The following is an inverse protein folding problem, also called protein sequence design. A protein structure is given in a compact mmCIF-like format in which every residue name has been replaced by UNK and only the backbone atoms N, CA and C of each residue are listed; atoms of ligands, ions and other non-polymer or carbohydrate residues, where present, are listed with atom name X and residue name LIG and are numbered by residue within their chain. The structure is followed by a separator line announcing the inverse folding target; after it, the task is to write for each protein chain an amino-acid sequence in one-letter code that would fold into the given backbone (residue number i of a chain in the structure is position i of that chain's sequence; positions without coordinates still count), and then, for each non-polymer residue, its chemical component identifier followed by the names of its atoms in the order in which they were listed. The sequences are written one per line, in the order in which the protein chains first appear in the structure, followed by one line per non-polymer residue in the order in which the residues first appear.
data_IF_470513194817
#
_entry.id   IF_470513194817
#
_cell.length_a   1.000
_cell.length_b   1.000
_cell.length_c   1.000
_cell.angle_alpha   90.00
_cell.angle_beta   90.00
_cell.angle_gamma   90.00
#
_symmetry.space_group_name_H-M   'P 1'
#
loop_
_entity.id
_entity.type
_entity.pdbx_description
1 polymer ?
#
# COMPACT_ATOMS: atom_id res chain seq x y z
N UNK A 1 4.04 -21.72 -31.61
CA UNK A 1 3.50 -21.14 -30.62
C UNK A 1 4.63 -21.30 -29.41
N UNK A 2 4.27 -20.16 -28.10
CA UNK A 2 5.25 -20.11 -27.20
C UNK A 2 5.88 -18.46 -26.75
N UNK A 3 5.32 -17.95 -27.10
CA UNK A 3 6.20 -16.64 -27.08
C UNK A 3 4.99 -15.59 -26.30
N UNK A 4 4.09 -16.17 -25.61
CA UNK A 4 3.09 -14.52 -25.03
C UNK A 4 2.86 -14.45 -23.11
N UNK A 5 3.86 -15.72 -22.45
CA UNK A 5 3.97 -15.52 -20.87
C UNK A 5 4.46 -14.62 -20.30
N UNK A 6 5.89 -14.35 -20.94
CA UNK A 6 6.60 -14.01 -19.85
C UNK A 6 6.37 -12.51 -19.66
N UNK A 7 5.48 -11.57 -20.11
CA UNK A 7 5.52 -9.93 -19.88
C UNK A 7 4.23 -9.51 -19.15
N UNK A 8 4.12 -10.57 -18.29
CA UNK A 8 2.65 -9.91 -18.23
C UNK A 8 2.72 -9.52 -16.15
N UNK A 9 3.57 -10.13 -15.54
CA UNK A 9 3.86 -10.22 -14.58
C UNK A 9 4.89 -8.45 -13.76
N UNK A 10 5.43 -8.19 -15.36
CA UNK A 10 5.77 -7.07 -14.84
C UNK A 10 5.60 -5.62 -14.57
N UNK A 11 4.12 -5.50 -14.71
CA UNK A 11 3.22 -4.28 -14.90
C UNK A 11 2.48 -4.07 -13.69
N UNK A 12 2.29 -4.69 -12.93
CA UNK A 12 1.65 -4.29 -11.81
C UNK A 12 2.47 -5.08 -9.94
N UNK A 13 1.97 -4.43 -9.14
CA UNK A 13 1.87 -4.92 -7.96
C UNK A 13 0.78 -5.88 -7.50
N UNK A 14 0.73 -6.49 -6.64
CA UNK A 14 -0.40 -7.38 -5.81
C UNK A 14 -0.59 -6.14 -4.64
N UNK A 15 -1.70 -6.34 -4.19
CA UNK A 15 -1.80 -5.91 -3.08
C UNK A 15 -3.24 -6.96 -2.09
N UNK A 16 -2.58 -7.58 -1.13
CA UNK A 16 -3.44 -8.96 -0.61
C UNK A 16 -4.17 -7.98 0.78
N UNK A 17 -5.58 -8.37 0.68
CA UNK A 17 -6.27 -7.81 2.25
C UNK A 17 -7.45 -8.84 2.09
N UNK A 18 -7.77 -9.17 3.53
CA UNK A 18 -8.93 -10.24 3.66
C UNK A 18 -9.17 -11.20 2.69
N UNK A 19 -7.81 -12.08 1.93
CA UNK A 19 -7.93 -13.17 1.44
C UNK A 19 -8.09 -12.41 -0.17
N UNK A 20 -8.39 -10.98 -0.10
CA UNK A 20 -8.83 -10.94 -1.82
C UNK A 20 -7.35 -10.17 -2.62
N UNK A 21 -7.39 -10.42 -3.62
CA UNK A 21 -5.89 -9.77 -4.24
C UNK A 21 -6.29 -8.94 -5.44
N UNK A 22 -5.61 -7.74 -5.21
CA UNK A 22 -6.08 -6.52 -5.69
C UNK A 22 -4.81 -5.96 -6.88
N UNK A 23 -4.88 -5.88 -7.88
CA UNK A 23 -3.98 -6.20 -9.11
C UNK A 23 -3.79 -4.74 -9.16
N UNK A 24 -2.44 -3.68 -8.76
CA UNK A 24 -2.25 -2.34 -8.86
C UNK A 24 -1.42 -1.96 -9.91
N UNK A 25 -1.62 -1.21 -10.99
CA UNK A 25 -0.74 -0.85 -12.04
C UNK A 25 0.31 -0.09 -11.29
N UNK A 26 1.70 -0.30 -11.66
CA UNK A 26 3.33 0.60 -11.16
C UNK A 26 2.91 1.57 -11.51
N UNK A 27 2.20 2.09 -11.77
CA UNK A 27 1.81 3.85 -12.62
C UNK A 27 1.68 4.73 -11.20
N UNK A 28 0.53 3.95 -10.63
CA UNK A 28 0.13 4.72 -9.08
C UNK A 28 1.04 4.64 -8.27
N UNK A 29 2.68 4.13 -8.27
CA UNK A 29 3.30 3.68 -7.49
C UNK A 29 3.31 5.45 -6.64
N UNK A 30 3.05 6.50 -7.75
CA UNK A 30 3.18 8.21 -7.37
C UNK A 30 2.45 8.57 -6.24
N UNK A 31 1.85 7.58 -6.09
CA UNK A 31 0.70 8.18 -4.86
C UNK A 31 0.81 7.21 -3.68
N UNK A 32 0.03 8.16 -2.52
CA UNK A 32 0.12 7.31 -1.52
C UNK A 32 -1.25 6.11 -1.22
N UNK A 33 -0.22 4.97 -0.26
CA UNK A 33 -1.28 3.65 -0.26
C UNK A 33 -2.40 3.77 0.12
N UNK A 34 -2.79 4.82 0.98
CA UNK A 34 -4.30 6.10 1.13
C UNK A 34 -4.94 5.80 -0.36
N UNK A 35 -4.45 6.64 -1.33
CA UNK A 35 -5.03 6.74 -2.70
C UNK A 35 -5.18 5.79 -3.35
N UNK A 36 -4.42 4.73 -3.38
CA UNK A 36 -3.92 3.62 -3.98
C UNK A 36 -5.17 2.46 -3.58
N UNK A 37 -5.72 2.61 -2.22
CA UNK A 37 -6.56 1.88 -1.73
C UNK A 37 -7.93 2.63 -2.32
N UNK A 38 -8.00 3.68 -2.29
CA UNK A 38 -9.25 4.45 -2.64
C UNK A 38 -9.45 4.51 -4.25
N UNK A 39 -8.77 4.25 -4.66
CA UNK A 39 -9.05 3.68 -6.60
C UNK A 39 -9.46 2.88 -6.67
N UNK A 40 -9.01 1.73 -5.77
CA UNK A 40 -9.46 0.15 -5.63
C UNK A 40 -11.06 0.07 -5.14
N UNK A 41 -11.70 1.27 -4.59
CA UNK A 41 -12.40 1.13 -3.55
C UNK A 41 -12.38 -0.05 -2.66
N UNK A 42 -11.34 0.20 -1.58
CA UNK A 42 -10.84 -0.19 -0.63
C UNK A 42 -10.99 0.76 0.80
N UNK A 43 -11.97 0.85 1.59
CA UNK A 43 -12.18 1.84 2.49
C UNK A 43 -11.51 1.61 3.61
N UNK A 44 -10.38 2.57 3.95
CA UNK A 44 -9.83 2.25 5.41
C UNK A 44 -10.09 3.85 6.25
N UNK A 45 -9.78 3.79 7.57
CA UNK A 45 -9.87 5.16 8.16
C UNK A 45 -8.61 6.02 7.80
N UNK A 46 -9.40 7.13 7.60
CA UNK A 46 -8.38 8.30 7.52
C UNK A 46 -8.64 9.69 8.09
N UNK A 47 -7.83 10.75 8.36
CA UNK A 47 -8.15 12.31 8.58
C UNK A 47 -7.42 13.05 8.16
N UNK A 48 -5.74 13.32 8.12
CA UNK A 48 -5.27 14.53 7.97
C UNK A 48 -4.73 14.49 6.88
N UNK A 49 -4.62 13.24 6.27
CA UNK A 49 -3.55 12.72 5.26
C UNK A 49 -1.78 13.28 4.80
N UNK A 50 -1.56 13.67 6.32
CA UNK A 50 -0.43 14.43 6.59
C UNK A 50 0.85 13.67 7.20
N UNK A 51 0.21 12.34 7.38
CA UNK A 51 1.32 11.73 8.24
C UNK A 51 1.14 11.95 9.94
N UNK A 52 0.36 12.81 10.68
CA UNK A 52 0.30 13.34 11.32
C UNK A 52 -0.72 12.43 12.87
N UNK A 53 -1.75 12.26 12.49
CA UNK A 53 -2.97 11.63 13.72
C UNK A 53 -2.95 10.61 13.88
N UNK A 54 -2.50 9.53 12.98
CA UNK A 54 -2.04 7.94 13.22
C UNK A 54 -3.63 7.40 12.92
N UNK A 55 -4.73 7.94 12.41
CA UNK A 55 -5.75 7.28 11.49
C UNK A 55 -5.88 6.47 10.40
N UNK A 56 -4.73 6.59 9.43
CA UNK A 56 -4.90 5.95 8.37
C UNK A 56 -3.73 4.76 8.76
N UNK A 57 -3.69 4.44 10.36
CA UNK A 57 -2.68 3.19 10.32
C UNK A 57 -3.51 1.99 10.11
N UNK A 58 -2.22 1.27 9.84
CA UNK A 58 -2.66 -0.50 8.77
C UNK A 58 -1.69 -1.31 9.13
N UNK A 59 -1.71 -2.71 9.22
CA UNK A 59 -0.12 -3.84 9.47
C UNK A 59 0.15 -4.15 8.00
N UNK A 60 1.33 -3.68 8.23
CA UNK A 60 2.02 -4.49 7.13
C UNK A 60 2.32 -6.19 7.09
N UNK A 61 1.88 -7.04 6.77
CA UNK A 61 2.46 -8.26 7.18
C UNK A 61 3.87 -9.10 6.48
N UNK A 62 3.17 -8.88 5.10
CA UNK A 62 4.80 -8.68 4.19
C UNK A 62 4.83 -7.69 2.83
N UNK A 63 6.06 -8.03 2.59
CA UNK A 63 6.45 -6.92 1.21
C UNK A 63 7.34 -5.69 1.84
N UNK A 64 7.45 -4.57 0.80
CA UNK A 64 8.04 -3.68 0.92
C UNK A 64 7.33 -2.35 0.72
N UNK A 65 6.99 -1.22 1.72
CA UNK A 65 6.72 -0.15 1.01
C UNK A 65 7.73 1.08 1.37
N UNK A 66 7.80 2.19 0.96
CA UNK A 66 8.56 3.24 1.17
C UNK A 66 7.47 4.71 1.13
N UNK A 67 8.58 4.98 2.75
CA UNK A 67 7.56 6.18 3.19
C UNK A 67 8.23 7.57 2.04
N UNK A 68 7.32 8.93 2.36
CA UNK A 68 7.65 9.88 1.41
C UNK A 68 9.19 10.29 2.40
N UNK A 69 8.52 10.73 3.25
CA UNK A 69 10.06 11.31 4.13
C UNK A 69 9.95 10.58 5.52
N UNK A 70 11.20 10.82 6.65
CA UNK A 70 11.32 10.21 7.74
C UNK A 70 10.58 11.23 8.82
N UNK A 71 9.90 11.97 8.56
CA UNK A 71 9.75 13.26 9.71
C UNK A 71 7.92 12.77 10.25
N UNK A 72 7.78 11.38 10.36
CA UNK A 72 6.45 11.09 11.26
C UNK A 72 6.19 11.49 12.78
N UNK A 73 5.61 12.00 13.55
CA UNK A 73 5.49 11.91 14.66
C UNK A 73 4.51 10.68 15.02
N UNK A 74 3.89 9.93 15.07
CA UNK A 74 3.63 8.83 14.92
C UNK A 74 4.23 7.74 15.30
N UNK A 75 3.99 7.57 16.70
CA UNK A 75 4.46 6.06 17.30
C UNK A 75 3.49 5.14 16.63
N UNK A 76 4.54 4.18 15.83
CA UNK A 76 4.06 2.93 15.47
C UNK A 76 4.29 1.80 15.67
N UNK A 77 3.81 0.83 16.10
CA UNK A 77 4.13 -0.62 16.83
C UNK A 77 5.00 -1.22 15.58
N UNK A 78 5.27 -2.46 15.98
CA UNK A 78 5.99 -3.34 15.25
C UNK A 78 5.18 -3.81 14.17
N UNK A 79 5.56 -3.45 12.68
CA UNK A 79 4.36 -3.84 11.69
C UNK A 79 3.19 -2.67 10.81
N UNK A 80 3.46 -1.40 11.71
CA UNK A 80 2.25 -1.25 11.50
C UNK A 80 2.87 -0.07 10.79
N UNK A 81 1.96 0.92 9.42
CA UNK A 81 2.31 1.60 8.63
C UNK A 81 1.00 3.03 8.69
N UNK A 82 1.72 4.19 8.37
CA UNK A 82 0.68 4.99 7.90
C UNK A 82 0.44 5.27 6.37
N UNK A 83 -0.64 4.65 5.92
CA UNK A 83 -0.82 4.33 4.36
C UNK A 83 -1.01 5.38 3.89
N UNK A 84 -1.17 6.75 4.58
CA UNK A 84 -1.32 7.91 4.08
C UNK A 84 -0.09 8.87 3.56
N UNK A 85 0.80 7.90 4.32
CA UNK A 85 2.14 8.62 4.46
C UNK A 85 3.56 7.68 3.79
N UNK A 86 2.83 6.66 3.07
CA UNK A 86 3.66 5.62 2.42
C UNK A 86 3.52 5.03 1.10
N UNK A 87 4.08 4.46 0.44
CA UNK A 87 3.77 3.92 -1.35
C UNK A 87 4.44 2.39 -1.42
N UNK A 88 3.79 2.32 -2.02
CA UNK A 88 4.00 0.31 -2.24
C UNK A 88 5.24 0.31 -2.99
N UNK A 89 6.71 -0.71 -2.90
CA UNK A 89 7.90 -0.88 -3.39
C UNK A 89 7.69 -2.24 -4.03
N UNK A 90 6.92 -3.45 -3.76
CA UNK A 90 6.73 -4.70 -4.23
C UNK A 90 5.40 -4.86 -4.05
N UNK A 91 5.03 -6.30 -4.02
CA UNK A 91 3.72 -6.63 -3.47
C UNK A 91 3.71 -6.90 -2.12
N UNK A 92 2.67 -6.57 -1.79
CA UNK A 92 2.36 -6.60 -0.07
C UNK A 92 1.19 -7.28 0.21
N UNK A 93 1.04 -8.21 1.26
CA UNK A 93 -0.16 -8.26 2.51
C UNK A 93 -0.49 -7.42 3.76
N UNK A 94 -1.94 -6.86 3.58
CA UNK A 94 -1.99 -5.93 4.27
C UNK A 94 -3.58 -6.14 5.50
N UNK A 95 -3.60 -6.42 6.59
CA UNK A 95 -4.37 -6.26 7.20
C UNK A 95 -4.88 -5.06 7.97
N UNK A 96 -6.19 -4.44 7.43
CA UNK A 96 -7.01 -3.54 8.62
C UNK A 96 -6.64 -3.66 10.38
N UNK A 97 -6.67 -2.50 11.38
CA UNK A 97 -7.00 -2.46 12.48
C UNK A 97 -7.69 -2.81 12.74
#
# INVERSE_FOLDING_TARGET
MNSKISNYNHKYYTITLNNKIYKIHKKYKKYSLLKILQFNHIHILYQCQTGYCGTCRIKLIKGKIKYFNNNFIAFLNPGEILSCYCTINSNIIIAML
#
